data_IF_831782651484
#
_entry.id   IF_831782651484
#
_cell.length_a   1.000
_cell.length_b   1.000
_cell.length_c   1.000
_cell.angle_alpha   90.00
_cell.angle_beta   90.00
_cell.angle_gamma   90.00
#
_symmetry.space_group_name_H-M   'P 1'
#
loop_
_entity.id
_entity.type
_entity.pdbx_description
1 polymer ?
#
# COMPACT_ATOMS: atom_id res chain seq x y z
N UNK A 1 -6.51 -53.96 -29.16
CA UNK A 1 -7.65 -53.77 -28.01
C UNK A 1 -7.14 -52.56 -27.40
N UNK A 2 -7.50 -51.24 -27.99
CA UNK A 2 -6.67 -50.62 -27.17
C UNK A 2 -7.13 -49.04 -26.67
N UNK A 3 -7.66 -48.46 -25.92
CA UNK A 3 -8.66 -47.56 -26.03
C UNK A 3 -8.68 -46.13 -25.54
N UNK A 4 -8.25 -45.70 -26.22
CA UNK A 4 -8.49 -43.97 -26.17
C UNK A 4 -8.70 -43.56 -24.86
N UNK A 5 -8.02 -42.47 -24.39
CA UNK A 5 -9.14 -41.59 -24.08
C UNK A 5 -8.42 -40.07 -24.43
N UNK A 6 -9.54 -39.08 -25.02
CA UNK A 6 -9.91 -37.74 -24.74
C UNK A 6 -9.03 -36.38 -24.57
N UNK A 7 -8.41 -36.12 -25.43
CA UNK A 7 -7.95 -34.82 -25.00
C UNK A 7 -9.21 -33.57 -24.60
N UNK A 8 -8.94 -32.66 -23.92
CA UNK A 8 -9.31 -31.72 -23.57
C UNK A 8 -8.99 -30.78 -22.27
N UNK A 9 -9.28 -29.49 -22.09
CA UNK A 9 -8.91 -28.16 -21.52
C UNK A 9 -8.00 -27.93 -20.10
N UNK A 10 -6.72 -28.57 -20.30
CA UNK A 10 -5.79 -28.08 -19.97
C UNK A 10 -4.52 -27.05 -20.37
N UNK A 11 -5.30 -26.37 -21.97
CA UNK A 11 -3.96 -26.35 -22.35
C UNK A 11 -4.66 -24.44 -22.82
N UNK A 12 -5.31 -23.71 -22.19
CA UNK A 12 -5.48 -22.32 -21.72
C UNK A 12 -5.03 -21.42 -21.09
N UNK A 13 -4.29 -22.12 -19.90
CA UNK A 13 -3.36 -21.14 -18.76
C UNK A 13 -2.49 -20.89 -19.14
N UNK A 14 -2.13 -21.70 -20.03
CA UNK A 14 -0.55 -21.12 -20.43
C UNK A 14 -0.53 -20.45 -21.59
N UNK A 15 -1.00 -19.79 -21.99
CA UNK A 15 -1.07 -18.99 -23.85
C UNK A 15 -1.32 -17.65 -22.88
N UNK A 16 -1.57 -17.21 -21.77
CA UNK A 16 -1.43 -16.01 -21.51
C UNK A 16 -0.12 -15.35 -20.86
N UNK A 17 0.74 -16.27 -20.68
CA UNK A 17 1.98 -15.94 -20.61
C UNK A 17 3.16 -15.94 -21.74
N UNK A 18 2.20 -16.11 -22.59
CA UNK A 18 3.25 -16.06 -23.83
C UNK A 18 3.04 -15.15 -24.96
N UNK A 19 3.31 -13.92 -24.27
CA UNK A 19 2.77 -12.36 -25.02
C UNK A 19 4.10 -12.02 -24.87
N UNK A 20 4.63 -12.53 -25.90
CA UNK A 20 6.34 -11.73 -26.47
C UNK A 20 6.05 -10.53 -26.52
N UNK A 21 6.18 -9.60 -25.83
CA UNK A 21 6.94 -8.09 -25.46
C UNK A 21 8.02 -8.30 -25.13
N UNK A 22 9.11 -8.17 -25.58
CA UNK A 22 10.38 -7.88 -25.63
C UNK A 22 11.02 -7.50 -24.79
N UNK A 23 11.54 -8.22 -23.50
CA UNK A 23 12.36 -7.80 -22.50
C UNK A 23 13.30 -6.93 -23.55
N UNK A 24 13.34 -5.40 -22.82
CA UNK A 24 14.62 -4.86 -23.10
C UNK A 24 15.98 -5.21 -22.40
N UNK A 25 16.64 -6.07 -22.60
CA UNK A 25 17.89 -7.26 -22.13
C UNK A 25 18.30 -5.91 -21.63
N UNK A 26 18.58 -6.13 -20.14
CA UNK A 26 19.50 -4.97 -19.71
C UNK A 26 20.69 -4.49 -20.23
N UNK A 27 20.82 -3.42 -20.63
CA UNK A 27 21.57 -2.34 -20.51
C UNK A 27 22.91 -2.19 -19.70
N UNK A 28 23.43 -3.86 -19.77
CA UNK A 28 24.35 -3.87 -18.99
C UNK A 28 25.52 -3.37 -19.17
N UNK A 29 26.27 -3.10 -20.51
CA UNK A 29 27.50 -2.87 -20.83
C UNK A 29 28.14 -1.70 -21.47
N UNK A 30 27.10 -0.46 -21.33
CA UNK A 30 27.46 0.59 -21.52
C UNK A 30 27.53 1.87 -20.43
N UNK A 31 27.04 1.66 -19.46
CA UNK A 31 26.99 2.82 -18.55
C UNK A 31 28.29 2.91 -17.84
N UNK A 32 28.68 4.22 -18.19
CA UNK A 32 30.42 4.44 -17.16
C UNK A 32 30.00 4.53 -15.83
N UNK A 33 30.94 3.59 -15.27
CA UNK A 33 30.79 3.65 -13.72
C UNK A 33 31.30 5.00 -13.00
N UNK A 34 29.83 5.82 -13.21
CA UNK A 34 29.87 6.94 -12.14
C UNK A 34 30.09 7.16 -11.24
N UNK A 35 31.45 6.95 -10.49
CA UNK A 35 31.53 7.31 -9.07
C UNK A 35 30.61 7.99 -8.51
N UNK A 36 30.07 7.33 -7.65
CA UNK A 36 28.88 7.32 -6.41
C UNK A 36 29.24 8.71 -5.79
N UNK A 37 28.92 9.72 -5.73
CA UNK A 37 29.25 10.97 -4.70
C UNK A 37 29.41 10.09 -3.19
N UNK A 38 29.98 10.79 -2.11
CA UNK A 38 30.29 10.38 -1.15
C UNK A 38 28.69 11.07 -0.50
N UNK A 39 27.95 10.22 0.33
CA UNK A 39 26.41 10.11 1.06
C UNK A 39 26.42 11.61 1.60
N UNK A 40 27.09 12.53 1.99
CA UNK A 40 27.35 13.99 2.31
C UNK A 40 27.04 15.31 1.22
N UNK A 41 27.13 14.61 -0.17
CA UNK A 41 27.15 15.40 -1.31
C UNK A 41 25.62 14.72 -1.99
N UNK A 42 24.92 13.79 -1.78
CA UNK A 42 24.00 13.32 -1.83
C UNK A 42 22.84 13.79 -1.46
N UNK A 43 23.08 14.28 0.02
CA UNK A 43 22.03 14.95 0.78
C UNK A 43 22.14 16.40 0.24
N UNK A 44 21.30 17.19 0.09
CA UNK A 44 21.19 18.43 -0.80
C UNK A 44 20.01 19.36 0.15
N UNK A 45 20.76 20.13 0.44
CA UNK A 45 19.18 21.51 1.36
C UNK A 45 17.69 21.32 0.49
N UNK A 46 17.78 21.72 -0.90
CA UNK A 46 16.63 21.74 -1.81
C UNK A 46 15.76 20.16 -1.98
N UNK A 47 16.78 19.36 -1.73
CA UNK A 47 15.98 17.87 -2.01
C UNK A 47 15.64 18.02 -0.34
N UNK A 48 15.47 17.85 0.66
CA UNK A 48 15.49 17.82 1.78
C UNK A 48 14.05 19.19 1.92
N UNK A 49 14.24 20.02 1.32
CA UNK A 49 13.08 20.78 1.60
C UNK A 49 11.58 20.52 0.32
N UNK A 50 12.68 19.62 -0.62
CA UNK A 50 11.31 19.08 -1.37
C UNK A 50 10.62 17.95 -0.55
N UNK A 51 11.68 17.10 -0.27
CA UNK A 51 11.03 15.99 0.30
C UNK A 51 10.00 16.34 1.44
N UNK A 52 10.25 17.52 2.21
CA UNK A 52 9.64 17.40 3.41
C UNK A 52 8.06 18.49 2.85
N UNK A 53 8.02 19.02 1.87
CA UNK A 53 6.77 19.10 1.08
C UNK A 53 5.60 18.50 0.46
N UNK A 54 6.75 17.80 -0.22
CA UNK A 54 6.10 15.78 -1.02
C UNK A 54 5.50 15.08 0.28
N UNK A 55 6.47 15.27 1.02
CA UNK A 55 6.29 14.06 2.33
C UNK A 55 4.88 14.74 2.74
N UNK A 56 4.75 15.66 3.25
CA UNK A 56 3.55 16.71 3.79
C UNK A 56 2.18 16.63 3.37
N UNK A 57 2.21 16.56 1.92
CA UNK A 57 0.76 16.52 0.96
C UNK A 57 1.05 15.53 1.40
N UNK A 58 1.51 14.08 1.13
CA UNK A 58 1.22 13.03 1.02
C UNK A 58 0.96 11.86 2.09
N UNK A 59 1.66 12.47 3.28
CA UNK A 59 1.00 12.62 4.66
C UNK A 59 -0.59 12.20 5.01
N UNK A 60 -1.08 13.94 4.29
CA UNK A 60 -2.77 14.29 4.16
C UNK A 60 -3.24 13.12 3.50
N UNK A 61 -2.74 12.70 2.78
CA UNK A 61 -3.63 11.90 1.66
C UNK A 61 -3.83 10.35 2.23
N UNK A 62 -2.55 9.66 2.74
CA UNK A 62 -2.62 8.55 2.86
C UNK A 62 -3.42 8.76 4.43
N UNK A 63 -3.61 9.76 5.30
CA UNK A 63 -4.21 10.07 6.40
C UNK A 63 -6.19 10.04 6.21
N UNK A 64 -6.31 10.68 5.02
CA UNK A 64 -7.50 10.39 4.67
C UNK A 64 -8.12 9.15 4.14
N UNK A 65 -6.55 8.12 3.54
CA UNK A 65 -7.01 6.96 2.74
C UNK A 65 -7.30 5.66 4.33
N UNK A 66 -5.92 6.34 5.24
CA UNK A 66 -6.27 5.55 6.13
C UNK A 66 -7.79 5.33 7.20
N UNK A 67 -8.22 6.52 7.23
CA UNK A 67 -9.69 6.93 8.36
C UNK A 67 -10.59 6.78 6.99
N UNK A 68 -10.85 6.74 5.63
CA UNK A 68 -11.88 6.49 4.71
C UNK A 68 -11.86 4.98 4.11
N UNK A 69 -11.08 4.23 4.08
CA UNK A 69 -11.13 3.08 3.09
C UNK A 69 -9.92 1.59 4.16
N UNK A 70 -9.29 2.18 4.45
CA UNK A 70 -7.83 1.49 5.46
C UNK A 70 -6.94 0.48 5.15
N UNK A 71 -7.20 1.00 3.75
CA UNK A 71 -6.13 0.40 2.50
C UNK A 71 -5.81 2.04 1.98
N UNK A 72 -4.33 1.51 2.35
CA UNK A 72 -2.98 2.32 1.62
C UNK A 72 -2.18 1.46 0.82
N UNK A 73 -2.47 1.63 -0.50
CA UNK A 73 -1.68 1.54 -1.44
C UNK A 73 -0.42 2.39 -1.62
N UNK A 74 0.99 1.54 -2.15
CA UNK A 74 2.27 2.17 -1.91
C UNK A 74 2.31 3.00 -2.88
N UNK A 75 2.83 4.56 -2.70
CA UNK A 75 3.03 5.87 -3.24
C UNK A 75 4.30 5.94 -3.47
N UNK A 76 5.14 4.60 -3.69
CA UNK A 76 6.79 4.63 -3.91
C UNK A 76 6.91 5.35 -5.25
N UNK A 77 6.24 5.03 -6.16
CA UNK A 77 6.32 5.45 -7.63
C UNK A 77 5.79 6.99 -7.93
N UNK A 78 4.48 7.22 -7.37
CA UNK A 78 4.30 8.75 -7.15
C UNK A 78 5.12 9.79 -6.43
N UNK A 79 5.82 9.12 -5.80
CA UNK A 79 6.96 10.16 -5.18
C UNK A 79 8.06 10.39 -5.93
N UNK A 80 8.52 9.33 -6.12
CA UNK A 80 9.49 8.88 -7.36
C UNK A 80 9.52 10.43 -8.51
N UNK A 81 8.61 10.15 -9.33
CA UNK A 81 7.97 11.32 -10.25
C UNK A 81 7.80 12.78 -9.65
N UNK A 82 7.27 12.53 -8.42
CA UNK A 82 7.57 14.15 -8.10
C UNK A 82 8.60 14.46 -7.42
N UNK A 83 9.64 14.15 -6.83
CA UNK A 83 10.41 14.19 -6.50
C UNK A 83 11.26 14.52 -7.68
N UNK A 84 11.08 14.28 -8.88
CA UNK A 84 12.00 13.93 -10.20
C UNK A 84 11.60 15.72 -10.94
N UNK A 85 10.40 16.05 -10.80
CA UNK A 85 9.85 17.54 -11.14
C UNK A 85 10.21 18.26 -10.52
N UNK A 86 10.07 18.39 -9.35
CA UNK A 86 10.37 19.44 -8.28
C UNK A 86 11.78 19.84 -8.46
N UNK A 87 12.49 18.51 -8.49
CA UNK A 87 14.42 18.88 -8.25
C UNK A 87 14.27 19.54 -9.56
N UNK A 88 14.21 19.14 -10.45
CA UNK A 88 14.34 19.59 -12.02
C UNK A 88 13.35 21.00 -12.51
N UNK A 89 12.34 21.60 -12.04
CA UNK A 89 11.56 22.39 -11.89
C UNK A 89 12.58 23.53 -11.37
N UNK A 90 12.75 23.41 -9.55
CA UNK A 90 13.40 23.50 -8.82
C UNK A 90 15.11 24.69 -9.37
N UNK A 91 15.83 23.39 -9.91
CA UNK A 91 17.39 23.89 -10.91
C UNK A 91 16.45 24.37 -11.95
N UNK A 92 15.75 24.12 -12.71
CA UNK A 92 15.85 25.09 -14.11
C UNK A 92 15.12 25.83 -13.41
N UNK A 93 14.09 26.88 -12.44
CA UNK A 93 14.06 27.98 -11.73
C UNK A 93 15.50 28.88 -11.65
N UNK A 94 16.24 28.13 -10.60
CA UNK A 94 17.66 28.58 -10.56
C UNK A 94 18.40 28.99 -11.57
N UNK A 95 18.39 28.19 -12.48
CA UNK A 95 19.15 28.25 -13.71
C UNK A 95 18.74 29.96 -14.32
N UNK A 96 17.08 30.13 -14.22
CA UNK A 96 16.23 30.95 -14.70
C UNK A 96 17.31 32.59 -13.80
N UNK A 97 17.13 32.08 -12.56
CA UNK A 97 17.42 33.22 -11.61
C UNK A 97 19.09 32.98 -11.78
N UNK A 98 19.94 33.14 -12.77
CA UNK A 98 21.16 32.86 -12.32
C UNK A 98 22.31 32.22 -11.18
N UNK A 99 21.69 31.30 -10.52
CA UNK A 99 22.18 31.05 -9.31
C UNK A 99 22.53 29.71 -9.79
N UNK A 100 23.77 29.44 -8.97
CA UNK A 100 24.84 27.80 -9.98
C UNK A 100 24.32 26.74 -8.91
N UNK A 101 23.33 26.23 -9.81
CA UNK A 101 22.92 24.85 -9.32
C UNK A 101 23.49 23.64 -9.58
N UNK A 102 24.00 22.79 -8.37
CA UNK A 102 24.43 21.74 -8.44
C UNK A 102 23.75 21.02 -9.51
N UNK A 103 24.16 19.57 -10.74
CA UNK A 103 23.51 19.10 -11.31
C UNK A 103 22.13 17.66 -10.73
N UNK A 104 21.43 17.69 -11.05
CA UNK A 104 20.31 16.80 -10.23
C UNK A 104 21.24 15.54 -11.22
N UNK A 105 20.70 15.03 -9.38
CA UNK A 105 21.63 13.43 -9.90
C UNK A 105 20.23 12.08 -9.52
N UNK A 106 20.96 11.01 -9.70
CA UNK A 106 20.12 10.05 -9.84
C UNK A 106 19.98 9.80 -8.42
N UNK A 107 20.91 9.89 -7.98
CA UNK A 107 20.95 9.44 -6.40
C UNK A 107 20.27 10.60 -5.04
N UNK A 108 20.18 11.80 -5.43
CA UNK A 108 19.62 12.93 -5.06
C UNK A 108 18.19 12.50 -4.78
N UNK A 109 17.65 12.26 -6.29
CA UNK A 109 16.24 11.91 -6.60
C UNK A 109 15.94 10.61 -5.74
N UNK A 110 16.41 9.57 -5.04
CA UNK A 110 16.27 8.46 -4.53
C UNK A 110 16.28 9.42 -3.02
N UNK A 111 17.23 9.64 -2.93
CA UNK A 111 17.27 10.40 -1.05
C UNK A 111 15.84 11.15 -0.98
N UNK A 112 15.66 12.15 -1.92
CA UNK A 112 14.13 12.65 -1.66
C UNK A 112 13.03 11.87 -1.68
N UNK A 113 13.08 11.16 -2.66
CA UNK A 113 11.85 10.05 -2.86
C UNK A 113 11.80 8.90 -1.38
N UNK A 114 13.15 8.67 -0.87
CA UNK A 114 13.22 7.78 0.59
C UNK A 114 12.67 8.79 1.65
N UNK A 115 12.93 9.84 1.95
CA UNK A 115 12.43 10.80 2.36
C UNK A 115 11.12 11.22 2.41
N UNK A 116 10.40 11.23 1.29
CA UNK A 116 9.22 11.68 1.22
C UNK A 116 8.47 10.29 1.60
N UNK A 117 9.04 9.23 1.32
CA UNK A 117 8.16 7.37 1.80
C UNK A 117 8.35 7.47 3.20
N UNK A 118 9.71 7.88 3.79
CA UNK A 118 9.38 7.90 5.23
C UNK A 118 8.80 8.61 6.17
N UNK A 119 8.50 10.23 5.18
CA UNK A 119 7.52 10.99 6.21
C UNK A 119 5.88 10.21 5.56
N UNK A 120 5.45 9.98 4.83
CA UNK A 120 3.70 9.41 4.79
C UNK A 120 3.74 7.73 5.75
N UNK A 121 4.79 7.07 5.68
CA UNK A 121 4.82 5.70 6.10
C UNK A 121 4.31 5.93 7.24
N UNK A 122 4.82 7.03 8.48
CA UNK A 122 5.37 7.09 9.50
C UNK A 122 3.83 7.76 9.92
N UNK A 123 3.13 8.57 9.06
CA UNK A 123 1.68 8.91 8.94
C UNK A 123 0.64 7.74 9.87
N UNK A 124 1.18 7.13 9.06
CA UNK A 124 0.38 5.88 8.80
C UNK A 124 0.84 4.68 9.93
N UNK A 125 1.99 4.21 9.74
CA UNK A 125 2.81 3.15 10.55
C UNK A 125 2.90 3.76 12.17
N UNK A 126 2.99 4.84 12.41
CA UNK A 126 2.64 5.75 13.85
C UNK A 126 1.52 5.86 13.88
N UNK A 127 0.42 5.17 13.81
CA UNK A 127 -0.72 4.91 14.42
C UNK A 127 -1.91 6.06 14.43
N UNK A 128 -1.78 7.30 13.52
CA UNK A 128 -2.60 8.41 13.73
C UNK A 128 -3.81 8.00 13.16
N UNK A 129 -4.09 6.78 12.08
CA UNK A 129 -5.25 6.12 11.56
C UNK A 129 -6.09 5.46 12.16
N UNK A 130 -5.21 4.79 13.13
CA UNK A 130 -5.74 3.63 14.28
C UNK A 130 -5.87 3.62 15.83
N UNK A 131 -4.23 2.61 16.05
CA UNK A 131 -4.58 2.78 17.45
C UNK A 131 -4.19 4.07 18.23
N UNK A 132 -3.50 5.16 17.99
CA UNK A 132 -3.49 6.65 18.29
C UNK A 132 -4.36 7.76 18.35
N UNK A 133 -5.56 6.97 17.28
CA UNK A 133 -6.55 7.73 17.47
C UNK A 133 -7.77 7.48 18.12
N UNK A 134 -7.50 5.65 18.59
CA UNK A 134 -8.14 5.16 19.53
C UNK A 134 -7.92 5.55 20.82
N UNK A 135 -6.66 6.07 20.92
CA UNK A 135 -6.63 5.98 22.47
C UNK A 135 -7.31 7.63 23.12
N UNK A 136 -7.68 8.42 22.18
CA UNK A 136 -8.55 9.55 22.54
C UNK A 136 -9.73 9.44 22.99
N UNK A 137 -10.10 10.60 23.94
CA UNK A 137 -10.91 10.12 24.89
C UNK A 137 -12.54 10.41 24.10
N UNK A 138 -12.51 11.51 23.17
CA UNK A 138 -13.56 11.64 22.08
C UNK A 138 -13.73 10.34 21.67
N UNK A 139 -13.02 9.57 21.05
CA UNK A 139 -13.13 8.01 20.51
C UNK A 139 -13.56 7.23 21.62
N UNK A 140 -12.89 7.03 23.12
CA UNK A 140 -13.81 6.36 24.22
C UNK A 140 -15.47 6.74 24.35
N UNK A 141 -15.81 7.51 24.21
CA UNK A 141 -16.97 8.14 24.23
C UNK A 141 -17.79 7.90 23.27
N UNK A 142 -17.44 8.07 22.11
CA UNK A 142 -18.20 7.19 21.30
C UNK A 142 -18.34 5.47 21.41
N UNK A 143 -17.30 5.09 21.54
CA UNK A 143 -17.34 4.07 21.90
C UNK A 143 -18.40 2.99 22.72
N UNK A 144 -18.90 3.99 23.72
CA UNK A 144 -19.96 3.61 24.55
C UNK A 144 -19.33 3.14 26.03
N UNK A 145 -19.14 3.85 26.71
CA UNK A 145 -19.07 3.98 28.23
C UNK A 145 -18.92 2.69 29.34
N UNK A 146 -20.41 2.00 28.15
CA UNK A 146 -20.91 1.07 29.26
C UNK A 146 -20.59 -0.12 28.15
N UNK A 147 -19.53 -0.33 27.48
CA UNK A 147 -19.26 -1.55 26.66
C UNK A 147 -18.23 -2.84 27.51
N UNK A 148 -18.92 -3.67 28.06
CA UNK A 148 -17.57 -4.55 28.64
C UNK A 148 -16.01 -4.57 27.94
N UNK A 149 -15.37 -4.36 28.43
CA UNK A 149 -14.26 -4.12 28.28
C UNK A 149 -13.70 -3.06 27.75
N UNK A 150 -14.53 -1.28 27.98
CA UNK A 150 -14.01 -0.50 27.87
C UNK A 150 -13.62 0.65 29.54
N UNK A 151 -12.84 0.29 30.05
CA UNK A 151 -12.80 0.54 31.40
C UNK A 151 -12.22 2.48 30.97
N UNK A 152 -12.85 3.20 31.44
CA UNK A 152 -12.56 4.62 32.03
C UNK A 152 -10.61 4.43 32.45
N UNK A 153 -10.18 3.48 32.63
CA UNK A 153 -8.54 3.23 32.62
C UNK A 153 -8.00 3.06 30.73
N UNK A 154 -9.38 2.74 30.05
CA UNK A 154 -8.33 2.59 28.63
C UNK A 154 -8.00 3.51 27.67
N UNK A 155 -8.48 4.77 28.05
CA UNK A 155 -7.69 5.78 27.30
C UNK A 155 -6.68 6.69 28.23
N UNK A 156 -6.14 7.15 27.15
CA UNK A 156 -4.53 8.64 27.77
C UNK A 156 -4.72 9.51 26.09
N UNK A 157 -4.70 10.37 26.82
CA UNK A 157 -4.67 11.41 25.93
C UNK A 157 -3.11 11.76 25.58
N UNK A 158 -2.05 11.44 24.55
CA UNK A 158 -1.11 11.03 24.55
C UNK A 158 -0.81 12.56 24.27
N UNK A 159 -0.01 13.09 25.54
CA UNK A 159 0.47 14.86 25.10
C UNK A 159 1.45 14.66 24.03
N UNK A 160 2.07 15.88 23.47
CA UNK A 160 2.79 15.79 22.03
C UNK A 160 4.25 14.89 22.74
N UNK A 161 5.19 15.31 23.76
CA UNK A 161 5.97 14.68 23.88
C UNK A 161 5.60 12.85 24.41
N UNK A 162 4.59 12.19 24.51
CA UNK A 162 3.97 11.40 24.37
C UNK A 162 3.97 10.33 23.39
N UNK A 163 3.55 11.30 22.17
CA UNK A 163 3.46 11.15 20.87
C UNK A 163 4.61 11.10 20.05
N UNK A 164 5.68 12.32 20.27
CA UNK A 164 6.78 12.51 19.39
C UNK A 164 8.27 11.47 20.37
N UNK A 165 8.23 10.63 21.43
CA UNK A 165 8.34 9.63 21.82
C UNK A 165 8.37 8.16 21.72
N UNK A 166 7.40 7.93 21.28
CA UNK A 166 6.70 6.67 20.82
C UNK A 166 6.62 6.93 19.11
N UNK A 167 6.42 7.83 18.53
CA UNK A 167 7.19 8.26 17.01
C UNK A 167 8.68 8.07 16.83
N UNK A 168 9.45 8.53 17.54
CA UNK A 168 11.12 8.43 17.70
C UNK A 168 11.24 6.33 17.87
N UNK A 169 10.71 6.21 19.48
CA UNK A 169 11.17 4.70 19.40
C UNK A 169 10.56 3.84 18.28
N UNK A 170 9.90 3.80 17.74
CA UNK A 170 9.19 3.18 16.40
C UNK A 170 10.33 3.09 15.38
N UNK A 171 10.48 4.61 15.04
CA UNK A 171 11.75 4.88 14.05
C UNK A 171 12.77 4.73 14.18
N UNK A 172 13.02 4.43 15.41
CA UNK A 172 14.66 3.95 15.64
C UNK A 172 15.00 2.59 15.75
N UNK A 173 14.10 1.80 15.92
CA UNK A 173 13.65 0.33 16.31
C UNK A 173 13.97 0.18 14.82
N UNK A 174 13.27 0.38 14.02
CA UNK A 174 13.27 0.15 12.34
C UNK A 174 14.07 0.21 11.60
N UNK A 175 14.89 1.62 12.18
CA UNK A 175 16.56 1.51 11.61
C UNK A 175 17.42 0.83 11.94
N UNK A 176 17.26 0.05 13.17
CA UNK A 176 18.45 -0.44 13.87
C UNK A 176 18.33 -2.31 13.26
N UNK A 177 16.82 -2.39 13.16
CA UNK A 177 16.83 -4.05 12.56
C UNK A 177 17.19 -3.63 11.13
N UNK A 178 16.65 -2.93 10.03
CA UNK A 178 16.84 -2.74 8.91
C UNK A 178 17.77 -2.84 8.51
N UNK A 179 19.13 -2.42 8.83
CA UNK A 179 20.66 -2.69 8.78
C UNK A 179 21.32 -3.79 8.66
N UNK A 180 20.94 -4.57 9.74
CA UNK A 180 21.69 -6.70 9.56
C UNK A 180 20.81 -7.02 8.42
N UNK A 181 19.35 -6.56 8.39
CA UNK A 181 18.26 -7.44 7.29
C UNK A 181 18.83 -7.07 5.97
N UNK A 182 19.16 -5.25 5.72
CA UNK A 182 19.41 -5.06 4.58
C UNK A 182 20.86 -5.75 4.05
N UNK A 183 21.67 -5.98 5.07
CA UNK A 183 22.70 -6.66 4.61
C UNK A 183 22.94 -8.07 4.33
N UNK A 184 22.18 -9.07 5.60
CA UNK A 184 22.05 -10.31 5.16
C UNK A 184 21.50 -10.55 3.80
N UNK A 185 20.18 -9.67 3.56
CA UNK A 185 19.30 -10.10 2.93
C UNK A 185 19.57 -9.39 1.07
N UNK A 186 20.21 -8.57 1.20
CA UNK A 186 20.21 -7.31 -0.09
C UNK A 186 21.51 -7.68 -0.20
N UNK A 187 22.74 -7.56 0.04
CA UNK A 187 23.75 -7.68 -0.08
C UNK A 187 24.19 -9.33 0.20
N UNK A 188 24.05 -9.47 1.00
CA UNK A 188 24.61 -10.99 1.05
C UNK A 188 23.95 -12.13 -0.09
N UNK A 189 22.89 -11.98 0.21
CA UNK A 189 21.49 -12.97 -0.05
C UNK A 189 21.40 -12.94 -1.87
N UNK A 190 21.64 -11.83 -2.51
CA UNK A 190 21.36 -10.90 -3.47
C UNK A 190 19.78 -10.76 -3.97
N UNK A 191 19.13 -11.33 -2.68
CA UNK A 191 17.56 -10.94 -2.92
C UNK A 191 17.22 -9.72 -3.69
N UNK A 192 16.73 -9.74 -4.93
CA UNK A 192 15.93 -9.05 -5.60
C UNK A 192 14.63 -8.09 -5.07
N UNK A 193 15.00 -7.16 -3.99
CA UNK A 193 13.56 -6.34 -3.54
C UNK A 193 12.87 -5.74 -4.70
N UNK A 194 11.68 -6.71 -4.60
CA UNK A 194 11.18 -6.37 -6.21
C UNK A 194 10.59 -4.62 -6.18
N UNK A 195 9.82 -3.90 -5.54
CA UNK A 195 9.80 -2.60 -4.80
C UNK A 195 10.75 -1.65 -4.83
N UNK A 196 11.77 -2.01 -5.00
CA UNK A 196 12.88 -1.20 -4.05
C UNK A 196 13.66 -1.00 -5.84
N UNK A 197 14.07 -2.36 -6.59
CA UNK A 197 14.60 -1.87 -8.06
C UNK A 197 13.52 -1.75 -8.97
N UNK A 198 12.04 -1.89 -8.92
CA UNK A 198 11.43 -1.20 -9.86
C UNK A 198 11.33 0.32 -9.56
N UNK A 199 11.25 0.88 -8.39
CA UNK A 199 11.52 2.45 -7.96
C UNK A 199 13.05 2.41 -8.34
N UNK A 200 14.35 2.28 -8.66
CA UNK A 200 15.56 2.50 -9.05
C UNK A 200 15.63 2.65 -10.51
N UNK A 201 15.01 1.68 -11.26
CA UNK A 201 14.75 0.93 -12.51
C UNK A 201 13.89 2.50 -13.57
N UNK A 202 12.51 2.43 -12.67
CA UNK A 202 11.99 4.02 -12.87
C UNK A 202 13.15 5.24 -12.94
N UNK A 203 13.78 5.09 -11.69
CA UNK A 203 13.94 6.41 -11.33
C UNK A 203 15.62 6.94 -12.90
N UNK A 204 16.28 5.58 -12.71
CA UNK A 204 17.02 6.09 -13.89
C UNK A 204 16.82 6.13 -15.26
N UNK A 205 15.25 5.56 -15.51
CA UNK A 205 14.34 5.94 -16.72
C UNK A 205 14.28 7.46 -16.55
N UNK A 206 13.97 7.98 -15.93
CA UNK A 206 13.39 9.82 -15.76
C UNK A 206 14.60 10.22 -16.02
N UNK A 207 16.08 10.10 -15.61
CA UNK A 207 17.08 10.85 -16.42
C UNK A 207 17.78 10.35 -17.35
N UNK A 208 17.01 9.29 -18.28
CA UNK A 208 17.32 9.10 -19.97
C UNK A 208 16.65 10.39 -20.91
N UNK A 209 17.04 10.51 -21.93
CA UNK A 209 16.18 11.68 -22.79
C UNK A 209 15.26 11.29 -22.83
N UNK A 210 14.99 9.80 -23.49
CA UNK A 210 13.48 9.39 -23.34
C UNK A 210 12.70 9.39 -22.30
N UNK A 211 13.16 8.99 -21.26
CA UNK A 211 12.58 9.21 -19.92
C UNK A 211 11.82 10.63 -19.19
N UNK A 212 12.62 11.32 -19.90
CA UNK A 212 12.30 12.54 -20.17
C UNK A 212 10.83 13.12 -20.31
N UNK A 213 10.82 12.55 -21.97
CA UNK A 213 9.41 12.88 -22.73
C UNK A 213 8.11 11.75 -22.12
N UNK A 214 8.73 10.93 -21.94
CA UNK A 214 7.31 10.04 -20.69
C UNK A 214 7.05 11.00 -19.50
N UNK A 215 8.25 11.22 -18.41
CA UNK A 215 7.67 11.96 -17.68
C UNK A 215 7.03 12.99 -17.72
N UNK A 216 7.15 14.09 -18.72
CA UNK A 216 6.59 15.35 -18.79
C UNK A 216 4.95 14.79 -19.42
N UNK A 217 4.83 13.90 -19.97
CA UNK A 217 3.51 13.24 -20.57
C UNK A 217 2.92 12.33 -19.19
N UNK A 218 3.65 11.78 -18.52
CA UNK A 218 2.70 11.52 -17.23
C UNK A 218 2.09 13.13 -16.41
N UNK A 219 3.39 13.72 -16.35
CA UNK A 219 2.67 15.09 -15.81
C UNK A 219 1.18 15.72 -16.14
N UNK A 220 1.66 15.32 -17.19
CA UNK A 220 0.20 15.97 -18.21
C UNK A 220 -1.00 15.16 -18.19
N UNK A 221 -1.14 13.97 -18.05
CA UNK A 221 -1.95 13.10 -17.62
C UNK A 221 -2.05 13.50 -15.73
N UNK A 222 -1.45 13.70 -15.05
CA UNK A 222 -1.38 13.55 -13.52
C UNK A 222 -2.41 15.26 -13.25
N UNK A 223 -1.80 16.29 -14.10
CA UNK A 223 -2.72 17.96 -13.96
C UNK A 223 -3.75 17.53 -14.39
N UNK A 224 -4.08 16.71 -15.36
CA UNK A 224 -5.89 16.73 -16.52
C UNK A 224 -6.44 16.14 -16.09
N UNK A 225 -5.67 14.68 -15.16
CA UNK A 225 -6.63 14.07 -14.16
C UNK A 225 -6.84 15.11 -12.92
N UNK A 226 -6.01 15.60 -11.93
CA UNK A 226 -6.32 16.66 -10.91
C UNK A 226 -7.18 17.66 -11.33
N UNK A 227 -7.15 18.74 -12.46
CA UNK A 227 -8.61 19.33 -12.72
C UNK A 227 -10.24 18.56 -13.12
N UNK A 228 -9.65 17.13 -13.17
CA UNK A 228 -11.17 16.71 -13.42
C UNK A 228 -11.83 15.92 -12.52
N UNK A 229 -11.04 15.76 -11.41
CA UNK A 229 -11.07 15.25 -10.27
C UNK A 229 -11.74 16.40 -9.38
N UNK A 230 -10.70 17.77 -9.28
CA UNK A 230 -10.67 18.65 -8.59
C UNK A 230 -12.79 19.41 -9.13
N UNK A 231 -12.74 19.28 -10.07
CA UNK A 231 -14.35 20.04 -10.97
C UNK A 231 -14.91 19.01 -10.49
N UNK A 232 -15.01 17.49 -10.48
CA UNK A 232 -16.30 16.27 -9.79
C UNK A 232 -16.23 16.66 -8.58
N UNK A 233 -15.42 16.97 -7.82
CA UNK A 233 -15.61 17.17 -6.32
C UNK A 233 -16.36 17.91 -5.75
N UNK A 234 -15.92 19.25 -6.53
CA UNK A 234 -16.76 20.35 -6.59
C UNK A 234 -17.98 20.45 -6.76
N UNK A 235 -18.51 19.52 -8.05
CA UNK A 235 -19.75 19.18 -8.62
C UNK A 235 -20.21 18.30 -7.51
N UNK A 236 -19.87 17.45 -7.13
CA UNK A 236 -20.22 16.67 -5.82
C UNK A 236 -20.97 17.33 -5.07
N UNK A 237 -19.52 18.40 -4.24
CA UNK A 237 -20.18 19.27 -2.96
C UNK A 237 -20.78 20.23 -3.41
N UNK A 238 -21.36 20.85 -4.52
CA UNK A 238 -22.62 21.97 -4.83
C UNK A 238 -23.75 20.71 -4.69
N UNK A 239 -24.35 19.35 -5.27
CA UNK A 239 -24.84 18.64 -4.96
C UNK A 239 -25.31 18.00 -3.81
N UNK A 240 -24.57 18.20 -2.88
CA UNK A 240 -24.39 17.17 -1.61
C UNK A 240 -25.42 17.77 -0.64
N UNK A 241 -27.06 17.61 -0.93
CA UNK A 241 -27.68 18.23 -0.08
C UNK A 241 -27.81 17.60 1.24
N UNK A 242 -27.05 17.23 1.98
CA UNK A 242 -27.07 16.39 3.45
C UNK A 242 -26.27 15.79 3.79
N UNK A 243 -26.02 14.72 4.85
CA UNK A 243 -25.41 13.49 5.47
C UNK A 243 -25.39 12.25 4.63
N UNK A 244 -26.51 11.98 3.92
CA UNK A 244 -26.81 10.71 3.30
C UNK A 244 -27.57 11.21 1.85
N UNK A 245 -26.91 12.36 1.06
CA UNK A 245 -27.95 12.88 0.08
C UNK A 245 -26.93 13.38 -0.78
N UNK A 246 -26.81 12.91 -2.10
CA UNK A 246 -26.07 13.24 -3.57
C UNK A 246 -25.47 12.06 -4.38
N UNK A 247 -24.40 12.27 -4.78
CA UNK A 247 -23.90 11.37 -5.80
C UNK A 247 -22.85 10.12 -5.14
N UNK A 248 -22.68 10.99 -3.87
CA UNK A 248 -22.23 9.92 -3.17
C UNK A 248 -22.94 8.65 -2.68
N UNK A 249 -23.68 8.73 -2.49
CA UNK A 249 -24.89 7.34 -2.09
C UNK A 249 -25.91 7.25 -2.97
N UNK A 250 -25.73 7.17 -4.53
CA UNK A 250 -26.75 6.93 -5.20
C UNK A 250 -27.53 5.88 -5.36
N UNK A 251 -28.64 5.38 -5.62
CA UNK A 251 -29.41 4.33 -5.35
C UNK A 251 -29.84 3.95 -6.55
N UNK A 252 -28.61 3.40 -7.28
CA UNK A 252 -29.30 2.53 -8.73
C UNK A 252 -29.74 1.59 -8.80
N UNK A 253 -29.34 0.51 -7.55
CA UNK A 253 -30.09 -0.47 -7.65
C UNK A 253 -31.29 -0.68 -7.03
N UNK A 254 -31.91 0.72 -6.72
CA UNK A 254 -33.44 0.71 -6.09
C UNK A 254 -32.99 1.23 -4.58
N UNK A 255 -34.07 1.45 -3.77
CA UNK A 255 -34.03 1.40 -2.45
C UNK A 255 -34.12 1.01 -1.25
N UNK A 256 -34.29 -0.83 -1.58
CA UNK A 256 -34.14 -1.89 -0.96
C UNK A 256 -33.12 -2.30 -0.93
N UNK A 257 -32.28 -2.18 -1.77
CA UNK A 257 -30.51 -2.85 -1.98
C UNK A 257 -29.99 -1.27 -1.46
N UNK A 258 -30.41 -0.55 -1.74
CA UNK A 258 -30.24 1.13 -0.59
C UNK A 258 -29.74 0.77 0.96
N UNK A 259 -30.98 0.12 1.46
CA UNK A 259 -30.81 -0.49 2.92
C UNK A 259 -30.00 -1.53 3.36
N UNK A 260 -29.49 -1.88 2.37
CA UNK A 260 -28.39 -2.61 2.36
C UNK A 260 -27.15 -2.67 2.50
N UNK A 261 -26.70 -1.41 1.85
CA UNK A 261 -25.58 -0.64 1.65
C UNK A 261 -25.14 -0.75 0.30
N UNK A 262 -26.35 -1.45 -0.54
CA UNK A 262 -25.73 -1.67 -2.08
C UNK A 262 -25.97 -0.70 -2.80
N UNK A 263 -25.11 0.88 -3.07
CA UNK A 263 -25.26 1.42 -4.07
C UNK A 263 -24.27 2.48 -4.95
N UNK A 264 -23.94 2.57 -5.91
CA UNK A 264 -22.55 3.55 -6.64
C UNK A 264 -22.09 4.52 -5.35
N UNK A 265 -21.29 4.68 -5.15
CA UNK A 265 -20.64 6.03 -4.55
C UNK A 265 -19.66 6.25 -5.94
N UNK A 266 -19.70 6.93 -6.42
CA UNK A 266 -18.66 8.04 -7.67
C UNK A 266 -17.78 8.80 -6.97
N UNK A 267 -17.15 8.33 -6.04
CA UNK A 267 -16.03 9.13 -5.45
C UNK A 267 -14.78 8.64 -6.66
N UNK A 268 -13.98 9.88 -6.81
CA UNK A 268 -13.19 9.11 -7.58
C UNK A 268 -11.73 9.15 -6.92
N UNK A 269 -11.60 9.03 -5.85
CA UNK A 269 -10.74 8.49 -5.05
C UNK A 269 -10.76 6.83 -5.32
N UNK A 270 -12.03 6.05 -4.96
CA UNK A 270 -12.34 4.67 -5.25
C UNK A 270 -11.95 4.60 -6.67
N UNK A 271 -12.34 5.32 -7.96
CA UNK A 271 -11.48 5.04 -9.13
C UNK A 271 -10.51 5.58 -9.14
N UNK A 272 -9.71 6.16 -8.85
CA UNK A 272 -8.07 6.02 -9.05
C UNK A 272 -7.47 4.99 -7.65
N UNK A 273 -8.21 4.52 -6.74
CA UNK A 273 -7.30 3.35 -6.18
C UNK A 273 -7.80 2.18 -6.59
N UNK A 274 -8.67 1.79 -7.68
CA UNK A 274 -8.71 0.88 -8.33
C UNK A 274 -7.89 0.81 -9.71
N UNK A 275 -7.62 2.13 -10.20
CA UNK A 275 -6.49 2.50 -11.20
C UNK A 275 -5.51 1.61 -10.90
N UNK A 276 -4.85 1.61 -9.61
CA UNK A 276 -3.77 1.66 -9.02
C UNK A 276 -3.50 -0.15 -8.57
N UNK A 277 -4.34 -0.46 -8.33
CA UNK A 277 -4.66 -2.05 -7.81
C UNK A 277 -4.85 -2.75 -9.08
N UNK A 278 -4.17 -4.36 -9.12
CA UNK A 278 -4.60 -4.72 -10.32
C UNK A 278 -5.80 -5.35 -10.72
N UNK A 279 -5.93 -5.70 -11.86
CA UNK A 279 -7.63 -6.09 -12.17
C UNK A 279 -8.07 -7.27 -11.23
N UNK A 280 -7.31 -8.41 -10.76
CA UNK A 280 -7.95 -9.56 -10.69
C UNK A 280 -7.82 -9.38 -8.76
N UNK A 281 -6.99 -8.26 -8.03
CA UNK A 281 -7.63 -8.01 -6.88
C UNK A 281 -8.82 -6.88 -7.03
N UNK A 282 -9.00 -6.03 -7.70
CA UNK A 282 -10.54 -5.13 -7.78
C UNK A 282 -11.47 -6.35 -8.22
N UNK A 283 -11.41 -7.74 -9.05
CA UNK A 283 -12.57 -8.48 -9.31
C UNK A 283 -12.82 -9.48 -7.97
N UNK A 284 -11.75 -9.43 -7.56
CA UNK A 284 -11.86 -10.18 -5.95
C UNK A 284 -12.87 -9.70 -5.19
N UNK A 285 -12.26 -8.57 -4.90
CA UNK A 285 -12.92 -7.48 -3.98
C UNK A 285 -14.35 -7.24 -4.37
N UNK A 286 -14.87 -6.61 -5.65
CA UNK A 286 -16.29 -6.96 -6.27
C UNK A 286 -16.84 -7.71 -5.86
N UNK A 287 -16.37 -9.33 -6.03
CA UNK A 287 -16.87 -10.72 -5.89
C UNK A 287 -17.25 -10.95 -4.08
N UNK A 288 -16.27 -10.65 -3.76
CA UNK A 288 -16.47 -10.45 -1.45
C UNK A 288 -17.13 -9.26 -1.44
N UNK A 289 -17.32 -8.07 -2.02
CA UNK A 289 -18.56 -7.24 -1.58
C UNK A 289 -20.07 -7.72 -2.29
N UNK A 290 -19.74 -8.13 -3.42
CA UNK A 290 -21.60 -9.12 -3.74
C UNK A 290 -21.53 -10.70 -3.03
N UNK A 291 -20.63 -11.12 -2.28
CA UNK A 291 -20.94 -12.32 -1.67
C UNK A 291 -21.17 -11.74 -0.05
N UNK A 292 -20.61 -10.53 0.51
CA UNK A 292 -20.69 -10.24 2.14
C UNK A 292 -22.39 -9.25 2.13
N UNK A 293 -22.24 -8.42 1.23
CA UNK A 293 -23.04 -7.41 1.68
C UNK A 293 -24.67 -7.67 0.60
N UNK A 294 -24.43 -8.59 -0.72
CA UNK A 294 -25.50 -9.46 -1.42
C UNK A 294 -25.91 -10.45 -0.97
N UNK A 295 -25.63 -11.48 -0.51
CA UNK A 295 -25.88 -12.50 0.13
C UNK A 295 -25.50 -12.77 2.12
N UNK A 296 -24.45 -12.68 2.11
CA UNK A 296 -24.29 -13.16 3.75
C UNK A 296 -24.71 -11.79 4.90
N UNK A 297 -24.92 -11.19 4.70
CA UNK A 297 -25.43 -10.10 5.97
C UNK A 297 -27.07 -9.87 5.69
N UNK A 298 -28.23 -10.20 4.10
CA UNK A 298 -29.49 -9.86 4.22
C UNK A 298 -29.60 -11.32 4.87
N UNK A 299 -29.17 -12.73 4.65
CA UNK A 299 -29.13 -13.92 5.52
C UNK A 299 -29.20 -13.64 7.24
N UNK A 300 -27.71 -13.00 7.94
CA UNK A 300 -27.45 -13.21 9.01
C UNK A 300 -28.77 -11.87 9.45
N UNK A 301 -29.08 -10.80 9.09
CA UNK A 301 -30.26 -10.07 9.43
C UNK A 301 -31.45 -10.85 9.70
N UNK A 302 -32.04 -11.72 8.85
CA UNK A 302 -33.41 -12.57 9.22
C UNK A 302 -33.05 -13.03 10.57
N UNK A 303 -31.85 -13.42 11.06
CA UNK A 303 -31.63 -14.21 12.15
C UNK A 303 -31.77 -13.06 13.49
N UNK A 304 -32.20 -11.92 13.59
CA UNK A 304 -32.20 -10.98 14.33
C UNK A 304 -33.39 -11.77 15.51
N UNK A 305 -33.10 -11.90 16.82
CA UNK A 305 -33.58 -12.38 18.32
C UNK A 305 -33.40 -13.24 18.40
N UNK A 306 -32.72 -14.34 17.11
CA UNK A 306 -32.01 -15.64 17.69
C UNK A 306 -30.78 -16.03 17.88
N UNK A 307 -29.68 -14.91 17.09
CA UNK A 307 -28.29 -15.09 16.95
C UNK A 307 -27.68 -13.84 17.80
N UNK A 308 -28.48 -12.50 17.39
CA UNK A 308 -28.60 -11.67 18.25
C UNK A 308 -29.67 -10.91 19.12
N UNK A 309 -29.50 -10.05 20.23
CA UNK A 309 -30.29 -9.59 20.85
C UNK A 309 -31.37 -8.35 20.32
N UNK A 310 -32.78 -8.57 19.82
CA UNK A 310 -33.43 -7.67 18.61
C UNK A 310 -33.54 -6.15 19.24
N UNK A 311 -33.16 -5.61 20.78
CA UNK A 311 -33.34 -4.72 21.30
C UNK A 311 -32.30 -3.68 21.60
N UNK A 312 -30.98 -4.36 20.84
CA UNK A 312 -29.80 -3.19 20.10
C UNK A 312 -29.53 -2.97 18.82
N UNK A 313 -29.52 -1.73 18.58
CA UNK A 313 -28.77 -1.23 17.80
C UNK A 313 -28.10 -1.81 16.52
N UNK A 314 -28.89 -2.06 15.56
CA UNK A 314 -27.42 -2.32 14.15
C UNK A 314 -25.91 -1.73 14.54
N UNK A 315 -25.63 -0.67 14.72
CA UNK A 315 -24.38 -0.13 15.16
C UNK A 315 -24.16 -0.79 16.29
N UNK A 316 -24.70 -1.61 17.31
CA UNK A 316 -23.07 -1.83 18.22
C UNK A 316 -22.74 -2.94 18.15
N UNK A 317 -21.64 -3.40 19.08
CA UNK A 317 -20.72 -3.87 18.22
C UNK A 317 -21.56 -5.83 18.97
N UNK A 318 -22.27 -5.45 19.79
CA UNK A 318 -23.71 -6.77 20.40
C UNK A 318 -24.22 -7.27 19.37
N UNK A 319 -24.78 -6.29 18.32
CA UNK A 319 -25.07 -6.42 17.15
C UNK A 319 -24.56 -7.23 15.78
N UNK A 320 -25.77 -6.86 14.65
CA UNK A 320 -24.62 -7.37 13.63
C UNK A 320 -23.52 -6.62 13.11
N UNK A 321 -23.36 -5.75 13.67
CA UNK A 321 -21.35 -5.13 13.57
C UNK A 321 -20.53 -5.87 14.39
N UNK A 322 -20.95 -6.71 15.41
CA UNK A 322 -19.91 -7.21 15.97
C UNK A 322 -19.78 -8.63 14.63
N UNK A 323 -20.84 -9.26 14.57
CA UNK A 323 -20.59 -10.65 13.01
C UNK A 323 -19.74 -9.70 11.94
N UNK A 324 -19.96 -8.42 11.53
CA UNK A 324 -19.22 -8.06 10.46
C UNK A 324 -17.68 -8.13 10.85
N UNK A 325 -17.36 -7.67 11.78
CA UNK A 325 -15.67 -7.78 12.61
C UNK A 325 -15.33 -8.65 12.88
N UNK A 326 -15.86 -9.31 14.00
CA UNK A 326 -14.75 -10.64 14.14
C UNK A 326 -15.33 -11.89 13.06
N UNK A 327 -15.96 -11.66 11.96
CA UNK A 327 -15.91 -12.71 10.77
C UNK A 327 -14.61 -12.35 10.16
N UNK A 328 -14.45 -10.85 9.69
CA UNK A 328 -13.48 -10.51 9.03
C UNK A 328 -12.05 -10.46 9.67
N UNK A 329 -11.97 -10.99 11.51
CA UNK A 329 -10.93 -10.89 11.94
C UNK A 329 -10.24 -12.48 12.04
N UNK A 330 -11.20 -13.33 12.13
CA UNK A 330 -11.34 -14.68 12.14
C UNK A 330 -10.77 -15.10 10.67
N UNK A 331 -11.06 -14.36 9.27
CA UNK A 331 -10.31 -14.78 8.60
C UNK A 331 -9.16 -14.24 8.10
N UNK A 332 -8.82 -13.19 8.53
CA UNK A 332 -7.58 -12.47 8.61
C UNK A 332 -6.62 -13.48 9.59
N UNK A 333 -7.07 -13.50 10.44
CA UNK A 333 -6.13 -14.18 11.45
C UNK A 333 -5.77 -15.91 10.74
N UNK A 334 -7.36 -16.59 10.28
CA UNK A 334 -6.98 -17.93 9.77
C UNK A 334 -5.91 -18.01 8.32
N UNK A 335 -6.10 -16.95 7.40
CA UNK A 335 -5.15 -16.89 6.05
C UNK A 335 -3.59 -16.53 6.43
N UNK A 336 -3.79 -15.58 8.12
CA UNK A 336 -2.19 -15.83 8.30
C UNK A 336 -1.69 -16.55 8.84
N UNK A 337 -2.50 -17.54 9.40
CA UNK A 337 -2.23 -18.61 10.41
C UNK A 337 -1.81 -19.76 9.20
N UNK A 338 -2.48 -20.20 8.08
CA UNK A 338 -2.53 -20.72 6.60
C UNK A 338 -0.98 -20.16 6.69
N UNK A 339 -0.67 -19.34 6.01
CA UNK A 339 0.27 -18.86 4.97
C UNK A 339 1.60 -19.12 6.00
N UNK A 340 1.55 -18.66 7.44
CA UNK A 340 2.40 -19.08 8.79
C UNK A 340 2.75 -20.48 8.21
N UNK A 341 1.93 -21.14 8.48
CA UNK A 341 2.42 -23.02 8.71
C UNK A 341 3.08 -23.01 7.37
N UNK A 342 2.05 -22.71 6.00
CA UNK A 342 2.52 -23.31 4.79
C UNK A 342 4.05 -22.65 4.89
N UNK A 343 4.56 -21.43 4.87
CA UNK A 343 5.71 -20.69 4.80
C UNK A 343 6.94 -21.47 5.99
N UNK A 344 6.66 -21.98 6.69
CA UNK A 344 7.10 -22.24 7.42
C UNK A 344 7.69 -24.23 7.47
N UNK A 345 6.73 -24.84 6.53
CA UNK A 345 6.55 -25.77 6.32
C UNK A 345 7.40 -25.80 4.80
N UNK A 346 7.62 -24.89 4.08
CA UNK A 346 8.18 -25.47 2.71
C UNK A 346 9.67 -24.74 2.94
N UNK A 347 9.89 -23.92 4.30
CA UNK A 347 11.11 -23.42 4.57
C UNK A 347 11.87 -24.25 5.37
N UNK A 348 11.18 -25.72 6.14
CA UNK A 348 11.75 -26.63 6.93
C UNK A 348 11.75 -27.56 5.65
N UNK A 349 11.27 -28.26 4.66
CA UNK A 349 11.05 -28.72 3.72
C UNK A 349 12.66 -28.67 2.87
N UNK A 350 13.03 -27.07 2.68
CA UNK A 350 14.19 -26.82 1.84
C UNK A 350 15.17 -26.52 2.99
N UNK A 351 15.45 -26.46 4.09
CA UNK A 351 16.63 -26.28 5.01
C UNK A 351 16.72 -28.54 5.04
N UNK A 352 15.81 -28.88 5.24
CA UNK A 352 16.05 -30.67 5.38
C UNK A 352 16.86 -31.15 4.06
N UNK A 353 16.68 -30.45 2.66
CA UNK A 353 16.93 -30.96 1.49
C UNK A 353 18.10 -30.58 1.35
N UNK A 354 18.47 -29.44 1.85
CA UNK A 354 20.16 -28.28 1.89
C UNK A 354 21.06 -29.23 2.75
N UNK A 355 20.36 -29.53 3.76
CA UNK A 355 21.03 -30.54 4.86
C UNK A 355 21.59 -31.78 4.63
N UNK A 356 20.73 -32.63 3.90
CA UNK A 356 20.77 -33.60 3.39
C UNK A 356 21.70 -33.86 2.45
N UNK A 357 22.19 -32.90 1.09
CA UNK A 357 22.69 -32.09 0.39
C UNK A 357 24.51 -31.73 1.14
N UNK A 358 24.34 -31.65 2.02
CA UNK A 358 25.77 -31.30 2.37
C UNK A 358 26.24 -32.38 2.97
N UNK A 359 25.24 -33.12 3.86
CA UNK A 359 25.53 -34.60 4.40
C UNK A 359 26.14 -35.51 3.24
N UNK A 360 25.60 -35.87 1.94
CA UNK A 360 25.68 -36.45 1.10
C UNK A 360 27.15 -36.10 0.40
N UNK A 361 27.22 -34.63 0.35
CA UNK A 361 29.24 -33.91 -0.36
C UNK A 361 29.97 -34.58 0.85
N UNK A 362 29.48 -34.40 1.79
CA UNK A 362 30.56 -34.73 3.57
C UNK A 362 30.95 -36.23 2.76
N UNK A 363 30.06 -37.10 2.86
CA UNK A 363 29.83 -38.62 2.34
C UNK A 363 30.74 -39.07 1.40
N UNK A 364 30.62 -38.57 0.19
CA UNK A 364 31.74 -38.40 -0.74
C UNK A 364 33.26 -38.28 -0.82
N UNK A 365 33.41 -37.36 -0.30
CA UNK A 365 34.97 -36.58 -0.06
C UNK A 365 34.90 -37.34 1.03
N UNK A 366 34.45 -38.51 2.17
CA UNK A 366 35.18 -39.45 3.49
C UNK A 366 35.66 -40.27 2.49
N UNK A 367 34.74 -40.80 1.20
CA UNK A 367 35.05 -42.11 0.65
C UNK A 367 36.02 -42.05 -0.26
N UNK A 368 37.03 -40.60 -0.29
CA UNK A 368 37.72 -40.78 -1.88
C UNK A 368 38.94 -40.83 -1.68
N UNK A 369 39.20 -40.40 0.31
CA UNK A 369 40.64 -40.80 0.71
C UNK A 369 40.48 -41.98 1.57
#
# INVERSE_FOLDING_TARGET
>A
MEVTPARGVATEIERCEAGGGVEPVPAASAQHEERVPPWREQITARGLVAALLIGFVFTVIILKLALSTGIIPTLNVSAALLAFLALRGWTHVLGRLGVPSRPFTRQENTVVQTCAVACYTMGFGGGFGSSLLALNKKTYELAGVSTPGNAPVSYKEPGFGWMAGFLLAISFVGLLNLLPLRKALVIDYKLTYPSGTATAVLINGFHTPQGEKNAKMQVRGFVRSFEISLLWSFFQWFYTGGQSCGFLQFPTFGLKAWKQTFFFDFSLTYVGAGMICSHLVNLSTLFGAVLSWGIMWPLISKQKGIWYPANVPESSMTSLFGYKSFMCVALIMGDGLYHFIKLTGITAKSLHAQSNRKHVKRGKYALQN
#
